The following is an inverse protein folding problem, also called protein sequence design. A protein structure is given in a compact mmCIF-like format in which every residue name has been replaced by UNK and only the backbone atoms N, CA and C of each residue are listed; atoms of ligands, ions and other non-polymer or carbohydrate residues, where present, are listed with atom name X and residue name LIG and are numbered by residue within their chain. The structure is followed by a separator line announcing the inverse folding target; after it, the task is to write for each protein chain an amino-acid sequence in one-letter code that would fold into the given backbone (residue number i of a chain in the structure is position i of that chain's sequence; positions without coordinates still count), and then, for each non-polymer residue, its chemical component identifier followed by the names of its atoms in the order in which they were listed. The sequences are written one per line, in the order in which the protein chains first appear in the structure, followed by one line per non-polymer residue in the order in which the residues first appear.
data_IF_532438976716
#
_entry.id   IF_532438976716
#
_cell.length_a   1.000
_cell.length_b   1.000
_cell.length_c   1.000
_cell.angle_alpha   90.00
_cell.angle_beta   90.00
_cell.angle_gamma   90.00
#
_symmetry.space_group_name_H-M   'P 1'
#
loop_
_entity.id
_entity.type
_entity.pdbx_description
1 polymer ?
#
# COMPACT_ATOMS: atom_id res chain seq x y z
N UNK A 1 15.58 8.30 -9.26
CA UNK A 1 16.04 7.19 -8.51
C UNK A 1 14.39 7.14 -7.11
N UNK A 2 14.33 6.03 -6.95
CA UNK A 2 13.36 6.70 -5.65
C UNK A 2 13.33 5.04 -4.77
N UNK A 3 13.89 5.89 -3.40
CA UNK A 3 13.83 4.60 -2.52
C UNK A 3 13.07 4.87 -0.97
N UNK A 4 12.38 4.06 -1.25
CA UNK A 4 11.00 3.72 0.21
C UNK A 4 11.16 2.55 0.96
N UNK A 5 11.69 2.32 2.06
CA UNK A 5 11.84 1.50 2.91
C UNK A 5 10.72 1.58 4.05
N UNK A 6 10.45 0.00 4.23
CA UNK A 6 9.61 -0.16 6.13
C UNK A 6 8.24 1.06 5.67
N UNK A 7 7.54 1.08 4.69
CA UNK A 7 6.51 1.40 4.21
C UNK A 7 5.14 0.60 4.76
N UNK A 8 4.26 1.38 5.11
CA UNK A 8 3.43 0.69 6.69
C UNK A 8 2.48 1.58 5.95
N UNK A 9 1.08 1.00 5.64
CA UNK A 9 -0.22 1.44 5.44
C UNK A 9 -1.41 0.78 6.03
N UNK A 10 -1.58 1.26 6.91
CA UNK A 10 -2.77 0.87 7.66
C UNK A 10 -4.12 2.01 7.67
N UNK A 11 -5.13 1.44 7.76
CA UNK A 11 -6.51 2.01 7.95
C UNK A 11 -6.76 2.24 9.11
N UNK A 12 -8.10 2.93 9.75
CA UNK A 12 -8.42 2.70 11.49
C UNK A 12 -9.82 2.82 11.10
N UNK A 13 -10.22 1.53 11.79
CA UNK A 13 -12.42 1.76 11.82
C UNK A 13 -12.67 1.60 13.24
N UNK A 14 -12.81 2.89 13.75
CA UNK A 14 -12.73 2.98 15.27
C UNK A 14 -11.91 2.64 15.92
N UNK A 15 -11.70 1.72 17.02
CA UNK A 15 -11.06 1.06 17.70
C UNK A 15 -9.60 -0.39 17.22
N UNK A 16 -10.49 -0.05 15.91
CA UNK A 16 -9.71 -1.50 14.96
C UNK A 16 -8.73 -0.62 14.07
N UNK A 17 -7.22 -1.13 14.00
CA UNK A 17 -6.42 -0.99 13.08
C UNK A 17 -6.06 -2.27 12.48
N UNK A 18 -6.18 -1.70 10.84
CA UNK A 18 -5.81 -2.87 10.25
C UNK A 18 -5.11 -2.69 9.63
N UNK A 19 -3.59 -3.24 9.68
CA UNK A 19 -2.21 -3.04 8.66
C UNK A 19 -2.72 -3.86 6.83
N UNK A 20 -2.50 -2.81 6.06
CA UNK A 20 -2.93 -3.38 4.48
C UNK A 20 -1.10 -3.62 4.45
N UNK A 21 -0.31 -2.90 4.31
CA UNK A 21 1.37 -2.99 3.95
C UNK A 21 1.57 -2.75 5.16
N UNK A 22 2.87 -3.55 5.31
CA UNK A 22 3.99 -3.48 6.44
C UNK A 22 5.02 -4.56 5.71
N UNK A 23 6.27 -3.30 6.45
CA UNK A 23 7.57 -4.07 6.34
C UNK A 23 7.86 -3.95 4.63
N UNK A 24 7.64 -3.67 3.49
CA UNK A 24 7.60 -3.22 2.13
C UNK A 24 8.41 -2.50 1.60
N UNK A 25 9.27 -2.20 0.86
CA UNK A 25 10.45 -2.05 0.49
C UNK A 25 10.36 -1.63 -1.10
N UNK A 26 10.47 -0.71 -1.48
CA UNK A 26 10.23 -0.07 -3.11
C UNK A 26 11.55 0.73 -3.53
N UNK A 27 11.97 0.08 -4.67
CA UNK A 27 13.34 0.82 -5.28
C UNK A 27 12.82 0.61 -6.60
N UNK A 28 12.96 2.21 -6.97
CA UNK A 28 12.25 2.88 -8.56
C UNK A 28 13.86 3.04 -8.97
N UNK A 29 14.48 3.22 -9.93
CA UNK A 29 15.75 3.17 -10.65
C UNK A 29 15.14 3.95 -11.84
N UNK A 30 16.18 5.60 -12.46
CA UNK A 30 16.05 6.19 -13.66
C UNK A 30 15.73 5.61 -14.30
N UNK A 31 14.38 6.19 -15.40
CA UNK A 31 13.90 5.89 -16.35
C UNK A 31 13.29 4.02 -16.13
N UNK A 32 12.96 3.91 -15.10
CA UNK A 32 11.67 2.94 -14.91
C UNK A 32 10.42 2.99 -15.03
N UNK A 33 9.84 2.35 -15.84
CA UNK A 33 8.20 2.97 -15.99
C UNK A 33 7.13 1.79 -14.87
N UNK A 34 6.88 2.34 -13.76
CA UNK A 34 6.26 1.55 -12.68
C UNK A 34 4.67 2.02 -13.06
N UNK A 35 3.89 1.32 -13.89
CA UNK A 35 2.55 0.96 -13.44
C UNK A 35 1.72 0.17 -12.85
N UNK A 36 1.26 1.18 -11.19
CA UNK A 36 0.87 0.33 -10.40
C UNK A 36 -0.88 0.76 -10.50
N UNK A 37 -1.74 -0.56 -11.14
CA UNK A 37 -3.22 -0.27 -11.12
C UNK A 37 -3.72 -0.87 -9.87
N UNK A 38 -3.55 -0.52 -8.91
CA UNK A 38 -4.28 -1.16 -7.68
C UNK A 38 -6.20 -1.00 -8.05
N UNK A 39 -6.65 -1.94 -8.60
CA UNK A 39 -7.47 -2.26 -8.55
C UNK A 39 -8.32 -2.43 -7.17
N UNK A 40 -9.20 -1.11 -7.02
CA UNK A 40 -9.93 -1.78 -5.71
C UNK A 40 -11.30 -2.45 -5.83
N UNK A 41 -11.50 -3.75 -5.16
CA UNK A 41 -12.74 -3.90 -4.81
C UNK A 41 -13.16 -3.83 -3.44
N UNK A 42 -13.19 -2.62 -3.38
CA UNK A 42 -14.30 -1.98 -2.26
C UNK A 42 -15.50 -2.31 -2.48
N UNK A 43 -16.27 -3.23 -2.59
CA UNK A 43 -17.93 -3.48 -2.19
C UNK A 43 -17.91 -4.79 -2.13
N UNK A 44 -17.60 -5.24 -1.25
CA UNK A 44 -17.83 -7.14 -0.36
C UNK A 44 -17.63 -7.38 1.00
N UNK A 45 -17.40 -6.49 1.47
CA UNK A 45 -17.94 -7.01 2.95
C UNK A 45 -18.54 -5.71 3.96
N UNK A 46 -19.42 -6.60 4.40
CA UNK A 46 -20.36 -5.77 5.44
C UNK A 46 -19.46 -5.83 6.57
N UNK A 47 -19.45 -5.16 6.93
CA UNK A 47 -19.50 -4.76 8.47
C UNK A 47 -20.61 -5.15 9.62
#
# INVERSE_FOLDING_TARGET
MIKARNIIKSYQNGESRFQVLKDISLDIEDNDLWLFSAHLVLASQPF
#
